data_IF_405695649899
#
_entry.id   IF_405695649899
#
_cell.length_a   1.000
_cell.length_b   1.000
_cell.length_c   1.000
_cell.angle_alpha   90.00
_cell.angle_beta   90.00
_cell.angle_gamma   90.00
#
_symmetry.space_group_name_H-M   'P 1'
#
loop_
_entity.id
_entity.type
_entity.pdbx_description
1 polymer ?
#
# COMPACT_ATOMS: atom_id res chain seq x y z
N UNK A 1 28.42 -6.64 18.07
CA UNK A 1 27.77 -5.04 18.09
C UNK A 1 26.65 -4.92 17.33
N UNK A 2 25.66 -5.49 17.15
CA UNK A 2 24.66 -5.08 16.24
C UNK A 2 23.72 -4.04 16.36
N UNK A 3 23.74 -3.18 15.31
CA UNK A 3 22.87 -1.94 15.53
C UNK A 3 21.69 -1.72 15.42
N UNK A 4 20.89 -2.46 16.18
CA UNK A 4 19.78 -2.41 16.08
C UNK A 4 18.80 -1.18 14.89
N UNK A 5 18.78 -0.74 14.13
CA UNK A 5 18.42 0.07 13.28
C UNK A 5 16.68 0.26 13.64
N UNK A 6 16.94 0.61 14.90
CA UNK A 6 15.51 1.69 15.47
C UNK A 6 14.97 2.42 14.58
N UNK A 7 13.54 1.84 13.97
CA UNK A 7 12.38 2.76 13.65
C UNK A 7 12.69 4.10 14.14
N UNK A 8 13.18 5.54 13.91
CA UNK A 8 13.15 6.69 14.30
C UNK A 8 11.30 6.60 14.40
N UNK A 9 11.78 6.80 16.21
CA UNK A 9 10.35 7.26 17.12
C UNK A 9 9.82 8.65 16.88
N UNK A 10 9.20 8.73 14.92
CA UNK A 10 8.56 9.42 14.56
C UNK A 10 6.90 8.32 15.54
N UNK A 11 6.19 9.18 16.11
CA UNK A 11 5.10 8.66 16.22
C UNK A 11 4.21 8.21 15.18
N UNK A 12 4.37 6.61 14.98
CA UNK A 12 3.22 5.88 14.16
C UNK A 12 2.26 6.50 14.33
N UNK A 13 1.11 6.72 13.29
CA UNK A 13 -0.29 6.65 13.81
C UNK A 13 -0.58 5.23 14.08
N UNK A 14 -1.03 5.23 15.30
CA UNK A 14 -1.77 3.29 15.52
C UNK A 14 -2.85 3.05 14.78
N UNK A 15 -3.63 4.19 13.68
CA UNK A 15 -4.27 3.50 12.52
C UNK A 15 -3.62 2.98 11.24
N UNK A 16 -2.36 3.44 11.08
CA UNK A 16 -1.45 2.92 10.30
C UNK A 16 -0.95 1.50 10.72
N UNK A 17 -1.04 1.56 11.94
CA UNK A 17 -0.58 0.00 12.88
C UNK A 17 -1.40 -0.84 12.38
N UNK A 18 -2.89 -0.90 12.70
CA UNK A 18 -3.89 -1.67 12.30
C UNK A 18 -4.05 -2.16 10.48
N UNK A 19 -3.42 -1.65 9.38
CA UNK A 19 -3.20 -0.90 8.56
C UNK A 19 -1.89 -1.92 7.80
N UNK A 20 -0.94 -2.19 8.34
CA UNK A 20 0.38 -3.11 7.93
C UNK A 20 -0.02 -4.34 8.31
N UNK A 21 -0.74 -4.53 9.36
CA UNK A 21 -1.18 -6.34 9.85
C UNK A 21 -1.86 -7.38 9.35
N UNK A 22 -2.74 -6.55 8.40
CA UNK A 22 -3.95 -6.86 7.66
C UNK A 22 -4.77 -7.60 8.61
N UNK A 23 -5.00 -7.91 9.78
CA UNK A 23 -5.47 -7.67 11.71
C UNK A 23 -5.87 -6.94 11.66
N UNK A 24 -7.46 -6.99 11.42
CA UNK A 24 -8.74 -6.78 12.03
C UNK A 24 -9.08 -7.79 13.35
N UNK A 25 -8.51 -6.97 14.31
CA UNK A 25 -9.38 -7.58 15.74
C UNK A 25 -8.13 -8.43 16.60
N UNK A 26 -6.91 -7.98 16.93
CA UNK A 26 -6.65 -9.06 17.85
C UNK A 26 -5.39 -7.71 18.82
N UNK A 27 -5.59 -7.14 19.70
CA UNK A 27 -4.96 -6.29 21.09
C UNK A 27 -4.33 -7.37 22.05
N UNK A 28 -3.01 -7.74 22.05
CA UNK A 28 -1.72 -7.21 21.03
C UNK A 28 -1.65 -7.88 19.43
N UNK A 29 -1.32 -6.92 19.39
CA UNK A 29 -0.76 -7.22 17.85
C UNK A 29 0.13 -8.60 17.84
N UNK A 30 0.01 -8.89 16.49
CA UNK A 30 0.28 -10.29 16.05
C UNK A 30 1.91 -10.38 16.23
N UNK A 31 3.00 -11.37 16.42
CA UNK A 31 4.19 -10.98 16.73
C UNK A 31 5.10 -10.64 15.51
N UNK A 32 4.76 -10.97 14.08
CA UNK A 32 5.00 -10.75 12.82
C UNK A 32 4.39 -9.27 12.41
N UNK A 33 3.63 -8.76 13.02
CA UNK A 33 3.26 -7.15 12.54
C UNK A 33 4.75 -5.86 12.06
N UNK A 34 4.58 -5.71 10.85
CA UNK A 34 5.50 -5.00 10.70
C UNK A 34 5.92 -3.80 11.39
N UNK A 35 5.30 -3.35 12.24
CA UNK A 35 5.39 -2.48 13.31
C UNK A 35 6.21 -2.84 14.64
N UNK A 36 6.08 -4.13 14.30
CA UNK A 36 6.78 -4.64 16.11
C UNK A 36 8.61 -5.28 15.11
N UNK A 37 8.09 -5.65 14.23
CA UNK A 37 9.72 -6.15 13.14
C UNK A 37 10.45 -5.09 12.43
N UNK A 38 9.83 -3.91 11.92
CA UNK A 38 10.01 -2.66 11.41
C UNK A 38 10.51 -2.85 9.79
N UNK A 39 10.00 -3.86 9.44
CA UNK A 39 9.87 -4.39 8.42
C UNK A 39 8.66 -3.95 7.20
N UNK A 40 8.72 -2.95 6.77
CA UNK A 40 7.61 -2.18 5.90
C UNK A 40 7.90 -2.65 4.29
N UNK A 41 7.42 -3.82 3.82
CA UNK A 41 7.57 -4.01 2.53
C UNK A 41 6.27 -3.47 1.62
N UNK A 42 6.31 -4.01 0.47
CA UNK A 42 5.13 -3.25 -0.69
C UNK A 42 3.75 -3.33 0.09
N UNK A 43 3.31 -4.16 0.48
CA UNK A 43 1.99 -4.52 0.78
C UNK A 43 1.34 -3.53 1.92
N UNK A 44 2.18 -3.25 2.98
CA UNK A 44 1.90 -2.59 3.77
C UNK A 44 2.00 -0.79 3.60
N UNK A 45 2.84 -0.46 2.14
CA UNK A 45 2.82 0.52 1.99
C UNK A 45 1.61 0.90 1.26
N UNK A 46 0.88 -0.56 0.11
CA UNK A 46 -0.47 -0.19 -0.60
C UNK A 46 -0.97 -0.21 0.46
N UNK A 47 -1.21 -0.62 1.66
CA UNK A 47 -2.69 -0.53 2.45
C UNK A 47 -2.88 0.92 3.34
N UNK A 48 -1.23 1.23 3.93
CA UNK A 48 -1.09 3.01 4.58
C UNK A 48 -1.74 3.61 3.12
N UNK A 49 -1.35 3.97 1.66
CA UNK A 49 -2.28 4.61 0.46
C UNK A 49 -3.03 4.44 0.68
N UNK A 50 -3.56 3.48 0.71
CA UNK A 50 -5.58 2.85 0.80
C UNK A 50 -6.55 3.90 1.57
N UNK A 51 -5.54 3.65 2.75
CA UNK A 51 -6.03 4.89 3.94
C UNK A 51 -6.23 5.95 3.37
N UNK A 52 -5.04 6.78 2.61
CA UNK A 52 -5.49 8.57 2.00
C UNK A 52 -6.23 8.24 1.24
N UNK A 53 -6.56 7.19 0.49
CA UNK A 53 -7.20 7.43 -0.52
C UNK A 53 -8.82 7.70 -0.24
N UNK A 54 -8.93 6.29 1.11
CA UNK A 54 -10.68 6.57 1.85
C UNK A 54 -10.66 8.17 2.18
N UNK A 55 -9.66 8.80 2.45
CA UNK A 55 -10.00 9.66 3.88
C UNK A 55 -9.95 10.99 2.23
N UNK A 56 -9.81 10.95 0.98
CA UNK A 56 -9.46 11.89 0.36
C UNK A 56 -10.80 12.89 -0.12
N UNK A 57 -11.23 13.72 -0.36
CA UNK A 57 -12.32 14.68 -0.04
C UNK A 57 -12.94 14.33 -2.07
N UNK A 58 -12.37 14.42 -2.34
CA UNK A 58 -12.47 14.08 -4.19
C UNK A 58 -13.77 13.10 -4.59
N UNK A 59 -14.07 12.76 -5.53
CA UNK A 59 -14.50 11.56 -5.65
C UNK A 59 -14.23 10.68 -7.18
N UNK A 60 -13.60 10.97 -7.97
CA UNK A 60 -12.84 10.61 -9.22
C UNK A 60 -11.12 11.24 -9.39
N UNK A 61 -10.73 10.88 -9.65
CA UNK A 61 -9.52 11.17 -10.31
C UNK A 61 -7.96 11.60 -8.71
N UNK A 62 -7.45 10.60 -8.82
CA UNK A 62 -6.25 10.77 -7.94
C UNK A 62 -4.60 10.19 -8.22
N UNK A 63 -4.08 11.08 -7.10
CA UNK A 63 -2.42 10.67 -7.86
C UNK A 63 -2.02 9.82 -6.65
N UNK A 64 -2.27 8.56 -7.03
CA UNK A 64 -1.78 6.98 -6.43
C UNK A 64 -0.60 6.95 -6.43
N UNK A 65 0.29 7.61 -7.36
CA UNK A 65 1.70 7.70 -6.98
C UNK A 65 2.44 8.41 -5.61
N UNK A 66 1.97 9.79 -5.95
CA UNK A 66 1.69 10.72 -4.76
C UNK A 66 1.17 10.12 -3.63
N UNK A 67 0.48 9.06 -3.20
CA UNK A 67 0.48 8.81 -2.59
C UNK A 67 0.79 7.39 -1.78
N UNK A 68 1.52 6.46 -2.48
CA UNK A 68 1.99 5.38 -2.23
C UNK A 68 3.55 6.55 -1.28
N UNK A 69 4.13 7.19 -2.09
CA UNK A 69 5.24 7.96 -2.32
C UNK A 69 5.14 8.43 -0.66
N UNK A 70 4.13 9.16 -0.28
CA UNK A 70 3.71 10.02 1.07
C UNK A 70 3.58 8.61 2.43
N UNK A 71 2.85 7.73 1.61
CA UNK A 71 2.96 6.71 2.99
C UNK A 71 4.34 6.28 2.91
N UNK A 72 5.26 5.40 2.06
CA UNK A 72 6.25 5.39 2.22
C UNK A 72 7.59 6.44 3.24
N UNK A 73 7.26 7.42 2.86
CA UNK A 73 7.88 8.63 3.22
C UNK A 73 7.30 8.70 5.04
N UNK A 74 6.28 8.19 5.64
CA UNK A 74 5.60 8.57 6.76
C UNK A 74 6.28 7.25 7.07
N UNK A 75 6.41 5.94 6.56
CA UNK A 75 6.55 4.70 7.50
C UNK A 75 8.29 4.63 7.55
N UNK A 76 8.73 4.26 6.55
CA UNK A 76 10.23 4.62 6.48
C UNK A 76 11.39 5.58 6.51
N UNK A 77 10.55 6.54 6.20
CA UNK A 77 11.40 8.18 6.48
C UNK A 77 12.19 8.37 4.37
N UNK A 78 12.63 9.76 4.32
CA UNK A 78 12.97 9.82 2.92
C UNK A 78 14.03 8.85 2.25
N UNK A 79 15.22 8.40 2.97
CA UNK A 79 16.17 7.31 2.89
C UNK A 79 16.02 6.42 1.58
N UNK A 80 14.55 6.00 2.16
CA UNK A 80 14.23 4.53 2.05
C UNK A 80 12.89 4.67 1.11
N UNK A 81 12.28 6.12 1.06
CA UNK A 81 11.00 6.02 0.54
C UNK A 81 10.78 5.76 -0.86
N UNK A 82 11.77 5.87 -1.67
CA UNK A 82 11.40 6.04 -3.47
C UNK A 82 11.58 4.51 -3.81
N UNK A 83 12.59 3.76 -3.14
CA UNK A 83 12.75 2.19 -3.52
C UNK A 83 11.42 1.72 -3.18
N UNK A 84 11.04 1.63 -1.85
CA UNK A 84 9.75 0.59 -1.64
C UNK A 84 8.53 1.44 -2.43
N UNK A 85 8.23 3.28 -2.48
CA UNK A 85 7.24 3.39 -3.42
C UNK A 85 7.20 2.74 -4.57
N UNK A 86 8.59 2.68 -5.15
CA UNK A 86 8.68 2.02 -6.77
C UNK A 86 8.17 0.35 -6.75
N UNK A 87 8.82 -0.14 -5.43
CA UNK A 87 8.06 -1.59 -6.03
C UNK A 87 6.74 -1.80 -5.08
N UNK A 88 5.85 -1.01 -4.39
CA UNK A 88 4.46 -0.67 -4.23
C UNK A 88 3.98 -0.59 -5.88
N UNK A 89 4.64 0.54 -6.44
CA UNK A 89 3.87 0.96 -7.87
C UNK A 89 3.50 -0.62 -8.58
N UNK A 90 5.31 -1.04 -8.93
CA UNK A 90 5.15 -2.28 -9.48
C UNK A 90 3.77 -3.50 -8.73
N UNK A 91 4.11 -3.94 -7.59
CA UNK A 91 3.19 -4.59 -6.91
C UNK A 91 1.55 -4.28 -7.60
N UNK A 92 1.28 -2.86 -7.54
CA UNK A 92 0.31 -2.60 -8.20
C UNK A 92 -0.26 -2.83 -9.61
N UNK A 93 0.56 -2.81 -9.96
CA UNK A 93 0.67 -2.70 -11.65
C UNK A 93 0.14 -3.80 -11.90
N UNK A 94 1.56 -4.79 -11.82
CA UNK A 94 0.86 -6.50 -11.91
C UNK A 94 0.05 -6.47 -11.57
N UNK A 95 -0.95 -5.97 -10.30
CA UNK A 95 -2.50 -6.70 -9.91
C UNK A 95 -3.45 -6.06 -11.10
N UNK A 96 -3.36 -4.68 -11.22
CA UNK A 96 -3.59 -4.34 -11.74
C UNK A 96 -4.05 -4.80 -14.01
N UNK A 97 -2.43 -5.33 -14.24
CA UNK A 97 -2.28 -5.85 -15.23
C UNK A 97 -3.52 -7.58 -15.20
N UNK A 98 -3.23 -8.12 -14.29
CA UNK A 98 -4.07 -9.08 -14.20
C UNK A 98 -5.66 -9.07 -13.81
N UNK A 99 -6.15 -7.89 -13.74
CA UNK A 99 -7.56 -7.65 -13.73
C UNK A 99 -7.96 -7.31 -14.91
N UNK A 100 -7.03 -6.47 -15.65
CA UNK A 100 -7.41 -5.53 -16.87
C UNK A 100 -7.64 -6.80 -18.04
N UNK A 101 -6.49 -8.26 -17.57
CA UNK A 101 -6.40 -8.58 -18.78
C UNK A 101 -4.95 -8.18 -19.81
N UNK A 102 -4.54 -9.58 -20.82
CA UNK A 102 -3.56 -9.28 -21.58
C UNK A 102 -3.20 -8.16 -22.37
N UNK A 103 -3.96 -7.10 -22.57
CA UNK A 103 -4.15 -6.24 -23.35
C UNK A 103 -3.38 -4.58 -22.34
N UNK A 104 -3.88 -4.77 -20.98
CA UNK A 104 -3.13 -4.04 -20.14
C UNK A 104 -1.45 -4.29 -20.07
N UNK A 105 -0.84 -5.72 -20.90
CA UNK A 105 0.87 -5.64 -20.68
C UNK A 105 1.72 -4.18 -21.09
N UNK A 106 0.90 -4.18 -22.41
CA UNK A 106 0.84 -2.80 -23.26
C UNK A 106 1.35 -1.36 -22.98
N UNK A 107 0.43 -1.64 -21.63
CA UNK A 107 0.73 0.11 -21.00
C UNK A 107 1.32 -0.54 -19.26
N UNK A 108 1.28 -1.10 -19.06
CA UNK A 108 2.03 -1.69 -17.91
C UNK A 108 2.47 -0.34 -16.94
N UNK A 109 3.77 0.49 -17.51
CA UNK A 109 4.48 1.33 -16.90
C UNK A 109 3.08 2.70 -16.34
N UNK A 110 1.93 2.48 -17.20
CA UNK A 110 0.81 3.94 -16.99
C UNK A 110 -0.07 3.11 -16.62
N UNK A 111 -0.34 1.80 -15.93
CA UNK A 111 -2.15 1.50 -15.95
C UNK A 111 -2.10 1.88 -14.15
N UNK A 112 -1.06 2.30 -13.27
CA UNK A 112 -1.38 2.97 -12.16
C UNK A 112 -1.84 4.57 -12.33
N UNK A 113 -1.06 5.23 -13.09
CA UNK A 113 -1.51 6.48 -13.73
C UNK A 113 -3.14 6.72 -14.05
N UNK A 114 -3.23 5.99 -15.00
CA UNK A 114 -4.55 5.65 -15.94
C UNK A 114 -5.93 5.49 -15.11
N UNK A 115 -5.61 3.99 -13.82
CA UNK A 115 -6.85 3.87 -12.54
C UNK A 115 -6.71 4.99 -12.16
N UNK A 116 -5.39 6.02 -11.40
CA UNK A 116 -5.83 6.73 -10.75
C UNK A 116 -6.93 7.78 -11.02
N UNK A 117 -6.61 8.03 -13.02
CA UNK A 117 -7.44 9.12 -13.50
C UNK A 117 -8.76 8.80 -13.62
N UNK A 118 -9.02 7.99 -14.20
CA UNK A 118 -10.19 7.19 -14.19
C UNK A 118 -11.55 6.38 -13.58
N UNK A 119 -10.38 5.84 -12.38
CA UNK A 119 -11.51 5.05 -11.22
C UNK A 119 -12.24 6.07 -10.26
N UNK A 120 -12.98 5.33 -9.80
CA UNK A 120 -13.98 6.27 -8.43
C UNK A 120 -12.66 5.76 -7.25
N UNK A 121 -12.68 6.67 -6.47
CA UNK A 121 -12.19 6.33 -4.75
C UNK A 121 -12.33 5.23 -4.25
N UNK A 122 -13.11 4.89 -4.36
CA UNK A 122 -13.74 3.28 -3.64
C UNK A 122 -13.46 2.37 -4.60
N UNK A 123 -12.88 1.68 -5.60
CA UNK A 123 -12.63 1.02 -6.88
C UNK A 123 -10.65 1.37 -6.79
N UNK A 124 -10.06 2.60 -6.38
CA UNK A 124 -8.77 2.38 -5.99
C UNK A 124 -8.68 1.69 -4.65
N UNK A 125 -9.08 2.22 -3.72
CA UNK A 125 -9.11 1.89 -2.39
C UNK A 125 -9.07 -0.12 -2.56
N UNK A 126 -10.46 -0.70 -3.34
CA UNK A 126 -10.22 -1.81 -3.20
C UNK A 126 -9.06 -2.65 -4.35
N UNK A 127 -8.48 -1.96 -5.27
CA UNK A 127 -7.30 -2.02 -5.77
C UNK A 127 -6.06 -2.26 -5.06
N UNK A 128 -5.84 -1.28 -4.61
CA UNK A 128 -4.92 -0.93 -3.37
C UNK A 128 -4.92 -1.94 -2.38
N UNK A 129 -5.60 -2.03 -1.68
CA UNK A 129 -6.01 -3.34 -0.56
C UNK A 129 -5.62 -4.84 -1.33
N UNK A 130 -6.48 -5.35 -2.47
CA UNK A 130 -6.42 -6.35 -3.43
C UNK A 130 -4.52 -6.64 -3.93
N UNK A 131 -3.91 -5.73 -4.48
CA UNK A 131 -2.75 -5.68 -4.86
C UNK A 131 -1.88 -5.86 -3.36
N UNK A 132 -2.28 -4.91 -2.18
CA UNK A 132 -1.05 -5.93 -0.60
C UNK A 132 -1.64 -6.95 -0.45
N UNK A 133 -2.92 -7.77 -0.38
CA UNK A 133 -2.69 -9.03 -0.25
C UNK A 133 -2.52 -10.24 -0.93
N UNK A 134 -2.40 -10.10 -2.67
CA UNK A 134 -1.83 -10.51 -3.41
C UNK A 134 -0.27 -10.90 -3.45
N UNK A 135 0.07 -9.66 -2.72
CA UNK A 135 1.86 -9.46 -2.56
C UNK A 135 1.97 -10.93 -1.64
N UNK A 136 0.99 -10.10 -0.38
CA UNK A 136 1.38 -11.08 1.08
C UNK A 136 1.12 -12.98 0.22
N UNK A 137 0.58 -13.13 -0.83
CA UNK A 137 0.02 -14.44 -0.69
C UNK A 137 -1.16 -14.70 -0.77
N UNK A 138 -1.85 -13.79 -0.22
CA UNK A 138 -3.64 -14.19 0.00
C UNK A 138 -4.61 -13.97 -1.22
N UNK A 139 -5.41 -14.92 -1.16
CA UNK A 139 -6.20 -14.36 -2.25
C UNK A 139 -7.05 -13.42 -1.88
N UNK A 140 -7.51 -12.54 -2.99
CA UNK A 140 -7.64 -10.97 -2.69
C UNK A 140 -9.52 -11.17 -2.40
N UNK A 141 -9.62 -11.09 -1.03
CA UNK A 141 -11.59 -10.87 -0.78
C UNK A 141 -11.92 -9.76 -0.95
N UNK A 142 -13.12 -9.45 -1.96
CA UNK A 142 -13.56 -7.86 -2.03
C UNK A 142 -14.44 -7.45 -0.83
N UNK A 143 -14.42 -8.25 0.20
CA UNK A 143 -15.19 -7.92 1.26
C UNK A 143 -14.46 -7.43 2.35
N UNK A 144 -12.79 -7.17 2.49
CA UNK A 144 -12.35 -6.53 3.24
C UNK A 144 -11.36 -5.10 2.83
N UNK A 145 -12.57 -4.20 1.90
CA UNK A 145 -12.06 -3.26 1.41
C UNK A 145 -13.49 -1.98 1.52
#
# INVERSE_FOLDING_TARGET
>A
MSQDTTISAREINHQDECVGCSAHLSDPCHPLCPFETGEFGPAVILRAANHRVRNHPAGVGYDIAGAIFAAAIDLVGNDQAQALADESRQALADYLVGQWGPQAEAIHNQVVYRHGLFAQLAEIAVSLYGAADQYDGNDPDPSDC
#
